data_IF_287193898275
#
_entry.id   IF_287193898275
#
_cell.length_a   1.000
_cell.length_b   1.000
_cell.length_c   1.000
_cell.angle_alpha   90.00
_cell.angle_beta   90.00
_cell.angle_gamma   90.00
#
_symmetry.space_group_name_H-M   'P 1'
#
loop_
_entity.id
_entity.type
_entity.pdbx_description
1 polymer ?
#
# COMPACT_ATOMS: atom_id res chain seq x y z
N UNK A 1 -59.00 -14.83 37.18
CA UNK A 1 -58.08 -16.15 37.23
C UNK A 1 -57.06 -16.25 36.06
N UNK A 2 -55.96 -15.66 36.88
CA UNK A 2 -54.00 -16.24 35.80
C UNK A 2 -54.12 -17.21 35.67
N UNK A 3 -53.81 -17.76 34.03
CA UNK A 3 -53.24 -18.92 33.55
C UNK A 3 -51.88 -19.16 34.92
N UNK A 4 -52.10 -20.35 35.36
CA UNK A 4 -50.98 -20.38 35.90
C UNK A 4 -50.59 -22.11 34.94
N UNK A 5 -49.60 -21.40 34.34
CA UNK A 5 -48.53 -22.20 33.33
C UNK A 5 -47.95 -23.33 34.43
N UNK A 6 -47.56 -24.46 34.05
CA UNK A 6 -47.51 -25.82 34.59
C UNK A 6 -45.90 -25.16 34.62
N UNK A 7 -45.02 -25.61 35.49
CA UNK A 7 -43.78 -25.16 35.87
C UNK A 7 -42.43 -25.83 34.94
N UNK A 8 -42.99 -27.43 34.48
CA UNK A 8 -42.56 -27.94 33.67
C UNK A 8 -42.56 -27.79 31.98
N UNK A 9 -43.36 -26.77 31.76
CA UNK A 9 -43.62 -26.33 30.41
C UNK A 9 -42.49 -24.54 30.07
N UNK A 10 -42.66 -24.04 31.18
CA UNK A 10 -41.99 -23.04 31.15
C UNK A 10 -39.80 -23.18 31.61
N UNK A 11 -39.56 -24.19 31.98
CA UNK A 11 -38.47 -25.03 31.79
C UNK A 11 -38.09 -25.35 30.11
N UNK A 12 -38.85 -25.88 29.50
CA UNK A 12 -39.00 -26.26 28.09
C UNK A 12 -38.73 -25.07 27.26
N UNK A 13 -39.27 -24.16 27.62
CA UNK A 13 -39.46 -22.72 26.70
C UNK A 13 -38.18 -22.32 27.15
N UNK A 14 -37.87 -21.67 28.29
CA UNK A 14 -36.41 -21.21 28.66
C UNK A 14 -34.92 -21.94 27.76
N UNK A 15 -34.88 -23.01 27.92
CA UNK A 15 -34.37 -24.37 27.35
C UNK A 15 -33.75 -23.93 25.66
N UNK A 16 -35.23 -23.93 25.38
CA UNK A 16 -35.15 -23.76 23.70
C UNK A 16 -34.99 -22.15 23.33
N UNK A 17 -35.70 -21.43 24.60
CA UNK A 17 -35.14 -19.69 23.69
C UNK A 17 -33.35 -19.79 24.00
N UNK A 18 -32.64 -20.17 24.98
CA UNK A 18 -30.99 -20.08 25.48
C UNK A 18 -30.83 -21.03 24.41
N UNK A 19 -31.06 -22.15 23.45
CA UNK A 19 -30.60 -22.85 22.22
C UNK A 19 -30.57 -21.63 21.49
N UNK A 20 -31.70 -21.29 20.68
CA UNK A 20 -31.59 -20.14 19.94
C UNK A 20 -31.02 -18.98 19.92
N UNK A 21 -30.99 -18.87 21.35
CA UNK A 21 -29.91 -17.08 21.20
C UNK A 21 -28.37 -17.78 21.17
N UNK A 22 -28.18 -19.01 21.95
CA UNK A 22 -26.89 -19.79 21.26
C UNK A 22 -26.24 -19.65 20.12
N UNK A 23 -27.24 -20.02 18.83
CA UNK A 23 -27.17 -20.26 17.84
C UNK A 23 -27.21 -18.84 16.97
N UNK A 24 -27.81 -18.11 17.49
CA UNK A 24 -27.61 -16.35 16.91
C UNK A 24 -26.26 -15.83 17.10
N UNK A 25 -25.78 -16.30 18.65
CA UNK A 25 -24.77 -15.73 19.24
C UNK A 25 -23.54 -16.11 18.13
N UNK A 26 -23.27 -17.35 18.19
CA UNK A 26 -21.84 -18.47 17.19
C UNK A 26 -22.28 -17.82 15.96
N UNK A 27 -23.33 -17.29 15.13
CA UNK A 27 -23.63 -16.77 13.95
C UNK A 27 -23.03 -15.27 14.29
N UNK A 28 -23.32 -14.81 15.48
CA UNK A 28 -22.48 -13.31 15.09
C UNK A 28 -21.39 -12.95 15.47
N UNK A 29 -20.61 -14.46 16.41
CA UNK A 29 -19.62 -14.11 16.34
C UNK A 29 -18.58 -14.87 15.17
N UNK A 30 -19.11 -15.49 14.28
CA UNK A 30 -18.55 -16.50 13.49
C UNK A 30 -18.45 -14.79 12.24
N UNK A 31 -19.46 -13.78 11.82
CA UNK A 31 -19.68 -12.73 11.15
C UNK A 31 -18.95 -11.38 11.47
N UNK A 32 -18.64 -11.46 13.00
CA UNK A 32 -17.63 -10.25 13.18
C UNK A 32 -15.90 -10.93 13.38
N UNK A 33 -15.63 -12.02 13.84
CA UNK A 33 -14.58 -12.79 13.54
C UNK A 33 -13.41 -12.73 11.97
N UNK A 34 -14.91 -13.10 11.00
CA UNK A 34 -14.16 -12.74 9.58
C UNK A 34 -14.45 -11.49 9.74
N UNK A 35 -15.14 -10.27 9.58
CA UNK A 35 -15.09 -9.04 9.58
C UNK A 35 -13.70 -8.48 10.00
N UNK A 36 -13.35 -9.01 12.03
CA UNK A 36 -12.04 -8.20 12.44
C UNK A 36 -11.02 -8.88 11.19
N UNK A 37 -10.90 -9.95 11.09
CA UNK A 37 -9.81 -10.60 9.66
C UNK A 37 -9.72 -9.74 8.69
N UNK A 38 -11.04 -9.75 8.33
CA UNK A 38 -10.56 -8.84 6.68
C UNK A 38 -10.27 -7.53 6.99
N UNK A 39 -10.33 -6.65 8.13
CA UNK A 39 -10.13 -5.12 8.43
C UNK A 39 -9.19 -5.43 9.16
N UNK A 40 -8.41 -6.10 9.60
CA UNK A 40 -7.47 -6.40 10.02
C UNK A 40 -6.34 -6.42 8.90
N UNK A 41 -6.41 -7.55 7.73
CA UNK A 41 -5.82 -7.53 6.48
C UNK A 41 -5.70 -6.45 5.99
N UNK A 42 -7.00 -5.74 5.99
CA UNK A 42 -6.63 -4.27 4.88
C UNK A 42 -6.52 -3.41 5.92
N UNK A 43 -6.17 -3.01 6.86
CA UNK A 43 -5.66 -2.09 7.68
C UNK A 43 -3.86 -2.37 7.75
N UNK A 44 -3.80 -3.69 7.58
CA UNK A 44 -2.60 -3.66 7.70
C UNK A 44 -2.05 -3.35 6.63
N UNK A 45 -2.09 -4.01 5.69
CA UNK A 45 -1.78 -3.35 3.92
C UNK A 45 -1.74 -1.89 3.70
N UNK A 46 -2.79 -1.13 4.24
CA UNK A 46 -2.81 0.07 4.43
C UNK A 46 -2.15 0.95 4.84
N UNK A 47 -1.46 0.47 6.59
CA UNK A 47 -0.65 1.10 7.24
C UNK A 47 0.68 0.86 6.40
N UNK A 48 1.15 -0.65 6.30
CA UNK A 48 2.42 -0.76 5.25
C UNK A 48 2.60 0.50 4.45
N UNK A 49 1.37 0.95 3.68
CA UNK A 49 2.04 1.35 2.16
C UNK A 49 1.72 2.79 2.57
N UNK A 50 0.83 3.51 3.75
CA UNK A 50 0.65 4.45 4.34
C UNK A 50 2.36 5.09 4.75
N UNK A 51 2.82 3.89 5.83
CA UNK A 51 3.84 4.15 6.75
C UNK A 51 4.87 4.14 5.70
N UNK A 52 5.00 3.63 4.77
CA UNK A 52 6.19 3.67 3.54
C UNK A 52 6.19 5.11 3.05
N UNK A 53 5.18 5.32 2.57
CA UNK A 53 4.94 6.54 1.41
C UNK A 53 5.17 7.83 2.56
N UNK A 54 4.86 7.89 4.23
CA UNK A 54 5.08 8.73 4.94
C UNK A 54 6.60 8.73 5.18
N UNK A 55 7.06 8.06 5.72
CA UNK A 55 8.46 8.00 5.92
C UNK A 55 9.49 8.28 4.51
N UNK A 56 9.03 7.79 3.40
CA UNK A 56 9.76 8.21 2.45
C UNK A 56 9.38 9.53 2.25
N UNK A 57 8.34 10.05 2.12
CA UNK A 57 8.53 11.76 2.31
C UNK A 57 8.83 12.25 2.79
N UNK A 58 8.93 11.98 4.54
CA UNK A 58 9.53 12.98 5.31
C UNK A 58 11.23 12.91 5.32
N UNK A 59 11.64 11.45 4.72
CA UNK A 59 12.80 11.25 4.62
C UNK A 59 13.43 12.15 3.53
N UNK A 60 12.90 12.23 2.31
CA UNK A 60 12.88 12.95 1.14
C UNK A 60 12.99 14.79 1.85
N UNK A 61 11.85 14.66 2.42
CA UNK A 61 11.56 16.25 2.87
C UNK A 61 12.82 16.56 3.59
N UNK A 62 13.43 15.72 4.36
CA UNK A 62 14.36 16.39 5.56
C UNK A 62 15.48 16.53 4.51
N UNK A 63 15.84 15.49 4.05
CA UNK A 63 17.18 15.13 3.12
C UNK A 63 17.21 16.69 1.67
N UNK A 64 16.30 17.23 1.37
CA UNK A 64 16.18 17.94 0.74
C UNK A 64 15.77 19.43 1.21
N UNK A 65 15.91 19.64 2.19
CA UNK A 65 15.20 20.96 3.29
C UNK A 65 16.82 21.65 3.42
N UNK A 66 18.09 20.90 3.47
CA UNK A 66 19.09 21.08 3.48
C UNK A 66 19.81 21.37 2.36
N UNK A 67 19.35 21.19 1.51
CA UNK A 67 20.04 22.03 0.15
C UNK A 67 18.96 22.91 -0.34
N UNK A 68 18.11 23.40 0.36
CA UNK A 68 17.43 24.73 -0.02
C UNK A 68 18.37 25.57 1.10
N UNK A 69 19.53 25.95 0.60
CA UNK A 69 20.38 26.75 0.90
C UNK A 69 19.65 28.00 0.26
N UNK A 70 18.88 28.81 0.95
CA UNK A 70 18.13 30.47 0.17
C UNK A 70 19.10 30.96 -0.65
N UNK A 71 18.46 30.76 -2.00
CA UNK A 71 18.97 31.81 -2.63
C UNK A 71 17.89 33.02 -2.33
N UNK A 72 18.47 33.96 -1.66
CA UNK A 72 18.55 35.36 -1.19
C UNK A 72 18.55 35.89 -2.57
N UNK A 73 17.49 35.60 -3.60
CA UNK A 73 17.64 36.51 -4.85
C UNK A 73 17.87 37.93 -4.25
N UNK A 74 19.31 38.90 -3.97
CA UNK A 74 19.69 39.82 -4.52
C UNK A 74 19.19 40.40 -5.27
N UNK A 75 17.64 40.66 -5.67
CA UNK A 75 17.61 41.64 -6.68
C UNK A 75 18.55 42.73 -6.98
N UNK A 76 19.60 42.37 -7.88
CA UNK A 76 20.66 43.64 -8.42
C UNK A 76 19.53 44.07 -9.25
N UNK A 77 18.59 45.42 -9.03
CA UNK A 77 18.48 46.08 -9.66
C UNK A 77 19.76 46.64 -10.75
N UNK A 78 19.68 46.70 -11.48
CA UNK A 78 20.37 47.20 -12.73
C UNK A 78 20.68 46.11 -13.72
N UNK A 79 19.67 46.37 -14.92
CA UNK A 79 19.70 46.32 -16.44
C UNK A 79 20.45 45.16 -17.10
N UNK A 80 19.56 44.43 -17.79
CA UNK A 80 20.10 44.00 -19.10
C UNK A 80 20.86 42.95 -19.04
N UNK A 81 21.20 42.33 -19.06
CA UNK A 81 22.50 40.89 -19.34
C UNK A 81 21.85 39.16 -18.62
N UNK A 82 21.31 38.64 -19.98
CA UNK A 82 20.82 37.05 -19.98
C UNK A 82 21.84 36.34 -18.80
N UNK A 83 22.00 36.51 -17.95
CA UNK A 83 22.72 35.61 -16.83
C UNK A 83 22.96 34.50 -17.35
N UNK A 84 23.25 33.08 -17.78
CA UNK A 84 22.84 31.94 -17.95
C UNK A 84 23.45 31.37 -16.67
N UNK A 85 22.30 30.86 -15.82
CA UNK A 85 22.84 30.29 -14.50
C UNK A 85 23.29 28.76 -15.27
N UNK A 86 24.17 28.16 -15.77
CA UNK A 86 24.63 27.13 -15.89
C UNK A 86 24.14 26.56 -14.36
N UNK A 87 23.19 25.61 -14.58
CA UNK A 87 22.50 24.47 -13.22
C UNK A 87 23.85 23.68 -12.92
N UNK A 88 24.82 24.24 -12.05
CA UNK A 88 26.04 23.18 -11.40
C UNK A 88 24.99 21.94 -10.97
N UNK A 89 25.50 20.54 -11.64
CA UNK A 89 25.17 19.63 -11.25
C UNK A 89 25.54 19.41 -9.84
N UNK A 90 24.36 19.59 -9.36
CA UNK A 90 24.15 19.40 -7.63
C UNK A 90 25.27 18.30 -7.44
N UNK A 91 26.65 18.26 -6.55
CA UNK A 91 27.33 17.54 -6.35
C UNK A 91 26.35 16.11 -5.51
N UNK A 92 25.90 15.37 -6.14
CA UNK A 92 24.98 14.31 -5.48
C UNK A 92 26.33 13.44 -5.53
N UNK A 93 26.11 13.15 -3.59
CA UNK A 93 26.77 12.21 -2.58
C UNK A 93 27.09 10.96 -3.46
N UNK A 94 28.25 10.89 -3.16
CA UNK A 94 29.24 9.54 -3.93
C UNK A 94 28.52 8.16 -3.49
N UNK A 95 27.78 8.24 -2.65
CA UNK A 95 26.75 7.23 -1.80
C UNK A 95 25.34 7.24 -2.41
N UNK A 96 25.07 8.45 -2.87
CA UNK A 96 23.80 8.47 -3.56
C UNK A 96 23.81 7.79 -5.04
N UNK A 97 24.46 8.15 -5.97
CA UNK A 97 25.50 7.86 -7.24
C UNK A 97 25.16 6.15 -7.03
N UNK A 98 26.21 5.39 -6.12
CA UNK A 98 26.03 4.31 -6.22
C UNK A 98 24.97 3.41 -6.02
N UNK A 99 24.11 3.86 -4.59
CA UNK A 99 22.30 3.51 -4.75
C UNK A 99 21.86 3.40 -6.15
N UNK A 100 21.80 4.60 -6.68
CA UNK A 100 20.69 4.91 -7.91
C UNK A 100 21.42 3.83 -9.01
N UNK A 101 22.73 3.50 -9.27
CA UNK A 101 23.50 2.27 -10.14
C UNK A 101 22.69 1.23 -9.71
N UNK A 102 22.83 0.71 -8.31
CA UNK A 102 22.40 -0.28 -7.86
C UNK A 102 20.86 -0.83 -8.39
N UNK A 103 20.22 0.14 -7.92
CA UNK A 103 18.66 0.54 -8.09
C UNK A 103 18.05 0.35 -9.90
N UNK A 104 19.15 0.82 -10.74
CA UNK A 104 19.02 0.86 -11.99
C UNK A 104 19.20 -0.50 -12.08
N UNK A 105 20.34 -1.02 -12.37
CA UNK A 105 21.20 -2.32 -12.55
C UNK A 105 19.65 -3.64 -12.31
N UNK A 106 19.18 -3.25 -10.70
CA UNK A 106 17.96 -3.95 -10.27
C UNK A 106 16.98 -3.96 -11.10
N UNK A 107 16.49 -2.31 -11.26
CA UNK A 107 15.45 -2.47 -12.28
C UNK A 107 15.34 -2.97 -13.48
N UNK A 108 16.47 -3.24 -14.35
CA UNK A 108 16.95 -3.56 -15.35
C UNK A 108 16.83 -5.00 -15.42
N UNK A 109 17.19 -5.80 -14.55
CA UNK A 109 16.85 -6.72 -14.20
C UNK A 109 15.69 -7.27 -14.09
N UNK A 110 14.56 -6.83 -13.68
CA UNK A 110 13.30 -7.50 -13.92
C UNK A 110 12.84 -6.46 -14.87
N UNK A 111 12.83 -5.49 -15.62
CA UNK A 111 12.80 -5.24 -17.26
C UNK A 111 12.65 -6.58 -17.88
N UNK A 112 14.10 -6.79 -17.62
CA UNK A 112 14.36 -7.78 -19.04
C UNK A 112 13.49 -9.13 -18.32
N UNK A 113 13.49 -9.65 -17.42
CA UNK A 113 12.60 -10.60 -17.12
C UNK A 113 11.40 -10.70 -17.85
N UNK A 114 10.44 -9.71 -17.20
CA UNK A 114 9.43 -9.14 -17.80
C UNK A 114 9.05 -8.72 -19.67
N UNK A 115 10.05 -8.35 -20.30
CA UNK A 115 10.20 -8.40 -21.58
C UNK A 115 10.31 -9.98 -22.24
N UNK A 116 11.44 -10.74 -21.41
CA UNK A 116 11.20 -12.33 -21.75
C UNK A 116 9.80 -12.86 -21.65
N UNK A 117 9.29 -12.80 -20.40
CA UNK A 117 7.92 -13.40 -20.14
C UNK A 117 7.35 -12.99 -21.81
N UNK A 118 6.91 -11.75 -21.40
CA UNK A 118 6.15 -11.19 -22.81
C UNK A 118 6.37 -11.52 -23.92
N UNK A 119 7.47 -11.91 -24.44
CA UNK A 119 7.84 -12.22 -25.62
C UNK A 119 7.73 -13.65 -25.93
N UNK A 120 7.70 -14.40 -24.86
CA UNK A 120 7.64 -16.09 -24.69
C UNK A 120 5.91 -16.33 -24.52
N UNK A 121 5.16 -15.87 -24.28
CA UNK A 121 3.67 -15.29 -24.61
C UNK A 121 3.35 -15.13 -25.52
N UNK A 122 4.21 -14.02 -26.37
CA UNK A 122 3.70 -14.16 -27.82
C UNK A 122 4.46 -14.84 -28.73
N UNK A 123 5.57 -15.70 -28.75
CA UNK A 123 5.97 -16.86 -29.24
C UNK A 123 5.30 -18.09 -29.40
N UNK A 124 4.23 -18.21 -27.84
CA UNK A 124 3.42 -19.51 -27.82
C UNK A 124 2.10 -19.45 -28.62
N UNK A 125 1.55 -17.57 -28.54
CA UNK A 125 0.47 -17.56 -29.22
C UNK A 125 0.29 -17.71 -30.85
N UNK A 126 1.61 -17.47 -31.25
CA UNK A 126 2.07 -17.17 -32.71
C UNK A 126 2.12 -18.48 -33.31
N UNK A 127 2.87 -19.46 -32.13
CA UNK A 127 3.01 -20.69 -32.61
C UNK A 127 1.19 -22.02 -32.95
N UNK A 128 0.47 -21.38 -31.74
CA UNK A 128 -0.89 -22.03 -31.65
C UNK A 128 -1.60 -21.43 -32.93
N UNK A 129 -1.69 -20.47 -33.31
CA UNK A 129 -1.98 -19.41 -34.47
C UNK A 129 -1.91 -20.12 -35.58
N UNK A 130 -0.26 -20.92 -35.83
CA UNK A 130 0.10 -21.32 -37.46
C UNK A 130 -0.48 -22.99 -37.52
N UNK A 131 -0.84 -23.86 -36.46
CA UNK A 131 -0.92 -25.00 -36.18
C UNK A 131 -2.73 -25.15 -36.50
N UNK A 132 -3.44 -24.26 -36.42
CA UNK A 132 -4.75 -24.37 -37.24
C UNK A 132 -5.12 -23.82 -38.94
#
# INVERSE_FOLDING_TARGET
MFPTVSPKKISERKRQLHLEAKAYKETIDGQVSNLKSEATRIGTRALIIGGVLATSYLLFSYLTSDNEKKVSAKISENGNLPVIVKKEKAKESWLVSSIKGYMLSFLMAIAKDKIIEALSILKENYAEKSSQ
#
